data_IF_784263563737
#
_entry.id   IF_784263563737
#
_cell.length_a   1.000
_cell.length_b   1.000
_cell.length_c   1.000
_cell.angle_alpha   90.00
_cell.angle_beta   90.00
_cell.angle_gamma   90.00
#
_symmetry.space_group_name_H-M   'P 1'
#
loop_
_entity.id
_entity.type
_entity.pdbx_description
1 polymer ?
#
# COMPACT_ATOMS: atom_id res chain seq x y z
N UNK A 1 -18.03 4.29 -4.37
CA UNK A 1 -16.94 4.80 -3.41
C UNK A 1 -16.01 4.76 -3.03
N UNK A 2 -16.12 3.78 -2.34
CA UNK A 2 -14.74 3.07 -1.81
C UNK A 2 -13.43 2.49 -2.92
N UNK A 3 -14.27 1.93 -3.91
CA UNK A 3 -13.21 1.02 -5.43
C UNK A 3 -12.44 2.50 -5.92
N UNK A 4 -13.19 3.65 -5.69
CA UNK A 4 -12.31 4.86 -6.39
C UNK A 4 -11.62 5.34 -5.32
N UNK A 5 -12.06 5.11 -3.85
CA UNK A 5 -10.78 5.55 -3.11
C UNK A 5 -10.21 5.10 -2.89
N UNK A 6 -9.88 3.55 -3.31
CA UNK A 6 -8.38 2.10 -3.08
C UNK A 6 -8.31 2.53 -3.86
N UNK A 7 -8.41 3.38 -5.10
CA UNK A 7 -7.63 3.51 -6.56
C UNK A 7 -6.73 4.73 -6.49
N UNK A 8 -7.42 5.67 -5.60
CA UNK A 8 -7.14 7.37 -5.47
C UNK A 8 -5.77 6.98 -5.20
N UNK A 9 -6.36 6.18 -3.16
CA UNK A 9 -4.89 6.02 -2.50
C UNK A 9 -3.61 4.94 -3.21
N UNK A 10 -3.95 4.04 -3.82
CA UNK A 10 -2.89 4.06 -4.56
C UNK A 10 -2.15 4.91 -5.35
N UNK A 11 -3.02 5.52 -6.20
CA UNK A 11 -2.00 6.61 -7.16
C UNK A 11 -1.46 7.54 -6.50
N UNK A 12 -2.08 7.86 -5.28
CA UNK A 12 -1.12 8.83 -4.37
C UNK A 12 0.12 7.97 -3.41
N UNK A 13 0.42 6.88 -3.43
CA UNK A 13 1.09 5.69 -2.90
C UNK A 13 2.19 5.91 -3.95
N UNK A 14 1.56 5.66 -5.18
CA UNK A 14 2.73 5.44 -5.73
C UNK A 14 3.29 6.58 -6.43
N UNK A 15 2.37 7.82 -6.76
CA UNK A 15 3.44 9.04 -6.71
C UNK A 15 4.66 9.20 -5.96
N UNK A 16 3.82 9.18 -4.17
CA UNK A 16 5.03 9.12 -3.48
C UNK A 16 6.16 8.40 -3.37
N UNK A 17 6.22 7.21 -3.78
CA UNK A 17 7.33 6.34 -4.18
C UNK A 17 8.25 6.81 -5.87
N UNK A 18 7.62 7.53 -7.02
CA UNK A 18 8.27 8.09 -7.12
C UNK A 18 9.38 8.86 -6.72
N UNK A 19 8.58 10.07 -5.68
CA UNK A 19 9.00 11.20 -5.38
C UNK A 19 10.25 10.62 -4.11
N UNK A 20 10.21 9.82 -3.62
CA UNK A 20 11.00 8.73 -2.64
C UNK A 20 12.20 8.37 -3.67
N UNK A 21 11.97 7.83 -5.09
CA UNK A 21 12.87 7.48 -5.54
C UNK A 21 13.73 8.74 -6.14
N UNK A 22 13.15 9.97 -6.43
CA UNK A 22 14.14 10.80 -7.17
C UNK A 22 14.52 11.81 -6.15
N UNK A 23 14.16 11.26 -4.53
CA UNK A 23 15.05 11.95 -3.59
C UNK A 23 16.51 12.60 -3.82
N UNK A 24 17.06 13.80 -3.60
CA UNK A 24 18.43 13.71 -3.92
C UNK A 24 19.07 14.00 -2.25
N UNK A 25 18.23 14.65 -1.11
CA UNK A 25 18.54 14.89 0.24
C UNK A 25 17.81 14.04 1.31
N UNK A 26 18.18 14.08 2.32
CA UNK A 26 17.70 13.31 3.70
C UNK A 26 16.00 13.83 3.81
N UNK A 27 15.81 15.57 3.63
CA UNK A 27 14.73 16.14 4.33
C UNK A 27 13.77 15.70 3.11
N UNK A 28 14.00 16.04 1.80
CA UNK A 28 13.54 15.74 0.67
C UNK A 28 13.18 13.94 0.79
N UNK A 29 14.15 12.89 1.13
CA UNK A 29 13.56 11.65 1.56
C UNK A 29 12.31 11.53 2.89
N UNK A 30 12.75 12.36 3.70
CA UNK A 30 11.98 11.87 4.91
C UNK A 30 10.38 12.85 4.37
N UNK A 31 10.36 14.09 3.87
CA UNK A 31 8.92 14.67 3.34
C UNK A 31 8.20 13.91 2.16
N UNK A 32 9.13 13.25 1.60
CA UNK A 32 8.15 12.23 0.45
C UNK A 32 7.91 10.70 0.79
N UNK A 33 8.30 10.50 1.98
CA UNK A 33 7.89 9.67 2.72
C UNK A 33 6.29 9.64 4.26
N UNK A 34 6.54 11.00 4.31
CA UNK A 34 5.87 11.58 4.98
C UNK A 34 4.41 11.29 3.95
N UNK A 35 4.13 11.74 3.09
CA UNK A 35 3.80 11.89 1.42
C UNK A 35 3.04 10.24 1.30
N UNK A 36 4.44 9.49 1.12
CA UNK A 36 4.07 8.60 0.68
C UNK A 36 2.98 7.40 1.68
N UNK A 37 3.30 7.89 3.18
CA UNK A 37 2.80 7.05 4.27
C UNK A 37 1.41 7.67 4.20
N UNK A 38 1.09 8.80 4.20
CA UNK A 38 -0.28 8.98 4.25
C UNK A 38 -1.23 8.01 2.65
N UNK A 39 -0.43 8.00 1.69
CA UNK A 39 -1.45 7.39 1.07
C UNK A 39 -1.28 5.95 1.27
N UNK A 40 -0.32 5.40 1.95
CA UNK A 40 -0.13 4.16 2.57
C UNK A 40 -1.17 3.34 3.49
N UNK A 41 -1.41 4.45 4.49
CA UNK A 41 -2.24 4.31 5.60
C UNK A 41 -3.77 4.05 4.53
N UNK A 42 -4.00 4.66 3.77
CA UNK A 42 -5.45 5.01 3.05
C UNK A 42 -5.72 3.74 2.46
N UNK A 43 -4.30 3.47 1.65
CA UNK A 43 -4.18 2.47 1.21
C UNK A 43 -4.50 0.76 1.47
N UNK A 44 -4.02 0.70 3.49
CA UNK A 44 -4.65 -0.53 3.80
C UNK A 44 -6.20 -0.75 4.27
N UNK A 45 -6.23 0.88 5.18
CA UNK A 45 -8.06 0.71 5.41
C UNK A 45 -8.84 0.45 4.43
N UNK A 46 -8.52 1.06 3.22
CA UNK A 46 -9.30 1.41 2.22
C UNK A 46 -9.29 -0.53 1.58
N UNK A 47 -8.43 -0.96 1.22
CA UNK A 47 -8.32 -2.81 1.41
C UNK A 47 -8.98 -3.55 1.49
N UNK A 48 -8.93 -3.23 2.72
CA UNK A 48 -9.92 -4.15 3.57
C UNK A 48 -11.09 -3.70 3.80
N UNK A 49 -11.74 -2.44 3.58
CA UNK A 49 -13.34 -2.00 3.45
C UNK A 49 -13.66 -2.67 2.20
N UNK A 50 -13.06 -2.32 0.88
CA UNK A 50 -13.13 -3.34 -0.26
C UNK A 50 -13.52 -4.78 -0.35
N UNK A 51 -12.75 -5.41 0.78
CA UNK A 51 -13.06 -6.79 0.85
C UNK A 51 -13.97 -7.31 1.86
N UNK A 52 -14.68 -6.04 2.32
CA UNK A 52 -15.87 -6.31 2.91
C UNK A 52 -17.02 -6.04 2.61
N UNK A 53 -16.76 -5.02 1.48
CA UNK A 53 -17.84 -4.98 0.57
C UNK A 53 -18.57 -5.59 -0.49
N UNK A 54 -17.63 -6.22 -1.21
CA UNK A 54 -17.31 -7.27 -1.79
C UNK A 54 -17.49 -9.25 -1.58
N UNK A 55 -17.04 -9.12 -0.81
CA UNK A 55 -16.67 -10.72 -0.05
C UNK A 55 -17.92 -10.95 0.84
N UNK A 56 -18.38 -12.02 0.54
CA UNK A 56 -19.12 -12.55 1.26
C UNK A 56 -18.88 -13.05 2.60
N UNK A 57 -19.35 -12.77 3.92
CA UNK A 57 -19.16 -12.64 5.10
C UNK A 57 -18.39 -14.46 5.57
N UNK A 58 -18.29 -15.00 4.76
CA UNK A 58 -18.17 -16.60 4.83
C UNK A 58 -16.81 -16.73 4.35
N UNK A 59 -16.39 -16.14 3.74
CA UNK A 59 -15.10 -16.09 2.61
C UNK A 59 -13.81 -15.06 2.75
N UNK A 60 -14.61 -14.18 3.78
CA UNK A 60 -13.50 -12.65 4.23
C UNK A 60 -12.58 -13.08 4.91
N UNK A 61 -12.51 -13.93 5.88
CA UNK A 61 -11.31 -14.65 6.64
C UNK A 61 -10.06 -15.03 5.70
N UNK A 62 -10.55 -16.02 4.34
CA UNK A 62 -10.01 -16.56 3.37
C UNK A 62 -9.18 -15.41 2.44
N UNK A 63 -10.04 -14.28 2.24
CA UNK A 63 -9.48 -13.05 1.85
C UNK A 63 -8.33 -12.18 2.50
N UNK A 64 -8.67 -11.96 3.51
CA UNK A 64 -7.77 -11.38 4.26
C UNK A 64 -6.19 -11.87 4.46
N UNK A 65 -6.67 -13.57 4.92
CA UNK A 65 -5.85 -14.16 5.44
C UNK A 65 -4.62 -14.48 3.77
N UNK A 66 -4.94 -14.23 2.43
CA UNK A 66 -4.60 -14.12 1.40
C UNK A 66 -3.97 -12.48 1.46
N UNK A 67 -4.62 -11.30 2.29
CA UNK A 67 -3.86 -10.04 2.36
C UNK A 67 -2.32 -9.93 2.85
N UNK A 68 -2.82 -10.58 3.97
CA UNK A 68 -1.78 -11.30 4.77
C UNK A 68 -0.41 -11.86 4.02
N UNK A 69 -0.57 -13.08 3.71
CA UNK A 69 0.32 -13.73 2.85
C UNK A 69 1.04 -12.82 2.06
N UNK A 70 0.03 -12.01 1.42
CA UNK A 70 0.99 -11.27 -0.23
C UNK A 70 1.86 -10.34 0.87
N UNK A 71 1.57 -9.66 1.89
CA UNK A 71 2.36 -8.75 2.54
C UNK A 71 3.44 -9.33 3.03
N UNK A 72 3.73 -10.69 3.80
CA UNK A 72 4.75 -11.76 4.29
C UNK A 72 5.50 -11.81 2.97
N UNK A 73 4.80 -11.90 1.67
CA UNK A 73 5.86 -12.43 0.69
C UNK A 73 6.55 -11.28 -0.04
N UNK A 74 5.81 -9.96 0.33
CA UNK A 74 6.19 -8.57 -0.49
C UNK A 74 7.31 -8.19 0.68
N UNK A 75 7.25 -7.92 1.77
CA UNK A 75 7.53 -7.82 2.89
C UNK A 75 9.57 -8.32 2.98
N UNK A 76 9.48 -9.84 1.76
CA UNK A 76 11.06 -10.61 2.14
C UNK A 76 11.44 -10.35 0.15
N UNK A 77 10.53 -9.81 -0.80
CA UNK A 77 10.80 -10.16 -2.64
C UNK A 77 11.37 -8.11 -2.26
N UNK A 78 10.92 -7.66 -1.35
CA UNK A 78 10.78 -6.34 -1.93
C UNK A 78 12.50 -5.62 -1.64
N UNK A 79 13.27 -6.38 -0.44
CA UNK A 79 14.89 -5.97 0.42
C UNK A 79 15.49 -6.74 -0.75
N UNK A 80 15.36 -7.64 -0.95
CA UNK A 80 16.05 -8.89 -2.26
C UNK A 80 16.16 -8.40 -3.65
N UNK A 81 14.93 -7.53 -4.22
CA UNK A 81 14.64 -6.69 -5.07
C UNK A 81 15.65 -5.28 -5.45
N UNK A 82 15.50 -4.73 -4.34
CA UNK A 82 15.90 -3.06 -4.25
C UNK A 82 16.88 -3.13 -3.40
N UNK A 83 17.44 -3.68 -2.68
CA UNK A 83 18.77 -3.91 -1.40
C UNK A 83 20.22 -4.33 -2.00
N UNK A 84 19.86 -4.71 -3.54
CA UNK A 84 21.63 -4.71 -4.09
C UNK A 84 21.85 -3.78 -4.94
#
# INVERSE_FOLDING_TARGET
GRKMIFGSAVLFFLAGSIVCGLASSMEMLVAARALQGIGGGALMVTATAVIGEVIPLRDRGRYQGALGAVFGVTTVIGPLLGGY
#
